data_IF_625689532236
#
_entry.id   IF_625689532236
#
_cell.length_a   1.000
_cell.length_b   1.000
_cell.length_c   1.000
_cell.angle_alpha   90.00
_cell.angle_beta   90.00
_cell.angle_gamma   90.00
#
_symmetry.space_group_name_H-M   'P 1'
#
loop_
_entity.id
_entity.type
_entity.pdbx_description
1 polymer ?
#
# COMPACT_ATOMS: atom_id res chain seq x y z
N UNK A 1 21.64 -36.67 3.76
CA UNK A 1 21.46 -36.10 5.29
C UNK A 1 20.37 -35.42 5.11
N UNK A 2 19.36 -35.02 5.97
CA UNK A 2 18.08 -34.17 5.72
C UNK A 2 18.91 -33.19 6.92
N UNK A 3 19.03 -31.84 6.30
CA UNK A 3 19.40 -30.39 6.56
C UNK A 3 18.19 -30.08 7.54
N UNK A 4 18.22 -30.31 9.05
CA UNK A 4 17.41 -29.29 9.61
C UNK A 4 17.54 -28.42 10.12
N UNK A 5 16.74 -26.99 9.86
CA UNK A 5 16.89 -25.52 9.90
C UNK A 5 16.94 -25.55 11.35
N UNK A 6 17.59 -24.52 12.19
CA UNK A 6 17.40 -24.00 13.46
C UNK A 6 16.11 -23.72 13.84
N UNK A 7 15.93 -23.59 15.27
CA UNK A 7 14.47 -23.62 15.76
C UNK A 7 14.82 -21.43 15.69
N UNK A 8 15.74 -21.23 15.27
CA UNK A 8 16.00 -19.86 15.20
C UNK A 8 15.16 -19.45 14.11
N UNK A 9 15.80 -20.16 13.37
CA UNK A 9 15.82 -19.50 11.45
C UNK A 9 14.16 -19.86 11.26
N UNK A 10 13.89 -20.76 11.82
CA UNK A 10 11.90 -20.96 11.71
C UNK A 10 11.17 -20.43 12.48
N UNK A 11 11.56 -19.51 13.48
CA UNK A 11 11.14 -17.90 13.84
C UNK A 11 11.00 -17.42 12.77
N UNK A 12 12.37 -16.70 13.04
CA UNK A 12 12.39 -15.88 11.40
C UNK A 12 11.26 -15.71 10.33
N UNK A 13 11.40 -16.77 9.75
CA UNK A 13 10.08 -17.33 8.69
C UNK A 13 9.43 -16.95 9.02
N UNK A 14 8.44 -17.24 10.23
CA UNK A 14 7.40 -17.14 11.17
C UNK A 14 7.19 -15.49 10.29
N UNK A 15 7.71 -14.76 11.67
CA UNK A 15 8.05 -13.21 11.71
C UNK A 15 7.67 -12.63 10.35
N UNK A 16 8.34 -12.97 9.18
CA UNK A 16 8.23 -13.05 7.99
C UNK A 16 6.85 -12.97 7.10
N UNK A 17 6.24 -14.67 7.61
CA UNK A 17 4.96 -14.89 7.00
C UNK A 17 4.09 -13.99 7.58
N UNK A 18 4.11 -13.47 8.78
CA UNK A 18 3.40 -12.83 9.63
C UNK A 18 3.03 -11.43 9.03
N UNK A 19 3.90 -10.85 8.77
CA UNK A 19 4.16 -9.41 8.02
C UNK A 19 3.54 -9.47 6.82
N UNK A 20 3.70 -10.66 5.95
CA UNK A 20 3.58 -10.44 4.29
C UNK A 20 1.71 -11.09 4.56
N UNK A 21 1.35 -12.00 5.71
CA UNK A 21 -0.32 -11.45 6.02
C UNK A 21 -0.96 -10.60 6.26
N UNK A 22 -0.07 -9.89 7.53
CA UNK A 22 -0.71 -8.41 7.58
C UNK A 22 -0.77 -7.15 6.41
N UNK A 23 0.31 -7.21 6.18
CA UNK A 23 0.12 -6.37 4.76
C UNK A 23 -0.56 -7.11 3.26
N UNK A 24 -1.21 -8.30 3.47
CA UNK A 24 -2.34 -8.97 2.36
C UNK A 24 -3.72 -8.44 2.95
N UNK A 25 -3.37 -8.04 4.53
CA UNK A 25 -4.84 -7.77 4.92
C UNK A 25 -5.18 -5.99 4.91
N UNK A 26 -4.18 -5.36 5.13
CA UNK A 26 -4.05 -4.03 4.84
C UNK A 26 -4.07 -3.31 3.59
N UNK A 27 -3.94 -4.41 2.80
CA UNK A 27 -4.28 -4.10 1.24
C UNK A 27 -5.66 -4.27 0.65
N UNK A 28 -6.55 -4.89 1.70
CA UNK A 28 -7.91 -5.18 1.21
C UNK A 28 -8.36 -3.99 2.12
N UNK A 29 -8.32 -3.22 3.09
CA UNK A 29 -9.20 -2.02 3.52
C UNK A 29 -9.81 -0.97 2.83
N UNK A 30 -10.88 -0.68 3.44
CA UNK A 30 -11.68 0.08 2.21
C UNK A 30 -11.49 1.54 2.12
N UNK A 31 -10.98 2.15 3.36
CA UNK A 31 -10.86 4.10 3.51
C UNK A 31 -9.56 4.20 4.35
N UNK A 32 -9.12 5.27 4.61
CA UNK A 32 -8.54 5.66 5.64
C UNK A 32 -8.68 5.20 7.15
N UNK A 33 -9.88 5.69 7.50
CA UNK A 33 -10.18 5.56 8.91
C UNK A 33 -10.17 4.00 9.12
N UNK A 34 -9.93 3.41 8.35
CA UNK A 34 -9.85 1.36 8.59
C UNK A 34 -8.35 1.73 8.42
N UNK A 35 -7.72 1.98 7.77
CA UNK A 35 -6.06 2.25 8.44
C UNK A 35 -5.61 2.81 9.32
N UNK A 36 -6.20 3.76 10.05
CA UNK A 36 -6.10 4.11 11.58
C UNK A 36 -6.28 3.61 12.26
N UNK A 37 -7.21 2.60 11.98
CA UNK A 37 -8.10 1.72 12.90
C UNK A 37 -6.97 0.99 13.15
N UNK A 38 -6.47 0.27 12.13
CA UNK A 38 -5.46 -1.09 12.22
C UNK A 38 -4.44 -0.83 12.16
N UNK A 39 -4.12 0.78 12.01
CA UNK A 39 -2.69 0.89 12.71
C UNK A 39 -2.34 1.69 14.49
N UNK A 40 -3.65 1.79 14.87
CA UNK A 40 -3.32 1.75 16.49
C UNK A 40 -3.55 0.09 17.39
N UNK A 41 -3.54 -0.66 16.46
CA UNK A 41 -3.87 -1.86 17.34
C UNK A 41 -2.50 -2.56 18.03
N UNK A 42 -1.56 -2.35 17.50
CA UNK A 42 -0.17 -2.77 17.46
C UNK A 42 1.17 -2.08 17.15
N UNK A 43 1.96 -2.34 17.38
CA UNK A 43 3.46 -1.37 16.19
C UNK A 43 3.37 -2.28 14.83
N UNK A 44 3.25 -3.30 15.11
CA UNK A 44 3.56 -4.72 13.41
C UNK A 44 2.09 -3.93 13.24
N UNK A 45 1.31 -3.90 12.90
CA UNK A 45 -0.02 -3.50 11.70
C UNK A 45 0.66 -2.24 11.71
N UNK A 46 0.76 -1.07 12.07
CA UNK A 46 1.70 0.16 12.04
C UNK A 46 2.81 -0.43 11.12
N UNK A 47 3.66 -1.13 11.31
CA UNK A 47 5.09 -1.46 10.55
C UNK A 47 5.10 -2.19 9.15
N UNK A 48 3.51 -3.05 9.29
CA UNK A 48 3.39 -3.76 8.08
C UNK A 48 2.66 -2.42 6.94
N UNK A 49 1.45 -1.68 7.59
CA UNK A 49 1.18 -0.27 6.82
C UNK A 49 2.43 0.38 6.01
N UNK A 50 3.21 0.86 6.85
CA UNK A 50 4.24 1.34 6.16
C UNK A 50 5.25 0.82 5.96
N UNK A 51 5.06 -0.86 5.97
CA UNK A 51 6.08 -1.71 4.31
C UNK A 51 5.50 -1.95 2.88
N UNK A 52 4.38 -1.37 3.38
CA UNK A 52 3.38 -1.37 1.89
C UNK A 52 3.61 -0.51 0.58
N UNK A 53 4.16 -1.46 -0.42
CA UNK A 53 4.71 -0.96 -1.91
C UNK A 53 3.69 -0.14 -2.29
N UNK A 54 2.32 -0.50 -2.16
CA UNK A 54 1.29 0.15 -3.24
C UNK A 54 0.32 0.80 -1.79
N UNK A 55 -0.49 1.56 -2.34
CA UNK A 55 -2.40 2.03 -1.56
C UNK A 55 -2.71 0.92 -1.48
N UNK A 56 -4.08 0.81 -0.35
CA UNK A 56 -4.62 -0.41 -0.83
C UNK A 56 -5.96 0.09 -1.89
N UNK A 57 -6.98 -0.74 -2.21
CA UNK A 57 -7.41 -0.47 -3.51
C UNK A 57 -8.72 0.34 -2.54
N UNK A 58 -8.55 1.70 -2.80
CA UNK A 58 -9.42 2.46 -2.27
C UNK A 58 -10.82 2.85 -2.78
N UNK A 59 -11.55 3.20 -2.82
CA UNK A 59 -12.92 3.62 -3.62
C UNK A 59 -12.77 5.12 -3.53
N UNK A 60 -11.92 6.10 -2.74
CA UNK A 60 -12.17 7.44 -3.07
C UNK A 60 -10.87 8.21 -3.40
N UNK A 61 -10.79 9.16 -4.30
CA UNK A 61 -9.83 10.01 -4.35
C UNK A 61 -8.92 10.73 -3.50
N UNK A 62 -9.47 10.88 -2.21
CA UNK A 62 -9.29 11.36 -1.21
C UNK A 62 -8.65 10.83 -0.42
N UNK A 63 -8.86 9.16 -0.08
CA UNK A 63 -8.10 8.20 0.48
C UNK A 63 -6.43 7.60 0.10
N UNK A 64 -6.93 7.74 -1.62
CA UNK A 64 -5.53 7.15 -2.32
C UNK A 64 -4.55 8.81 -2.20
N UNK A 65 -4.79 9.54 -1.86
CA UNK A 65 -4.02 11.05 -2.30
C UNK A 65 -3.41 11.40 -0.84
N UNK A 66 -4.28 10.79 0.14
CA UNK A 66 -3.89 11.01 2.25
C UNK A 66 -3.32 9.80 1.97
N UNK A 67 -3.64 8.58 1.73
CA UNK A 67 -2.62 7.23 1.93
C UNK A 67 -1.00 8.01 1.30
N UNK A 68 -0.94 8.48 0.17
CA UNK A 68 0.39 8.55 -0.59
C UNK A 68 1.21 9.68 -0.15
N UNK A 69 0.47 10.70 0.44
CA UNK A 69 1.07 11.27 1.14
C UNK A 69 1.78 11.22 2.50
N UNK A 70 0.96 9.98 3.38
CA UNK A 70 1.43 9.77 4.87
C UNK A 70 2.80 9.06 4.33
N UNK A 71 2.50 8.42 3.75
CA UNK A 71 3.71 6.36 3.66
C UNK A 71 4.21 6.90 2.36
N UNK A 72 4.63 7.46 1.51
CA UNK A 72 4.83 8.28 0.22
C UNK A 72 5.65 6.66 -0.26
N UNK A 73 4.49 5.90 -0.62
CA UNK A 73 4.42 4.49 -1.59
C UNK A 73 5.22 4.54 -2.44
N UNK A 74 6.12 3.44 -2.98
CA UNK A 74 6.83 3.84 -4.40
C UNK A 74 5.83 3.56 -5.67
N UNK A 75 4.58 2.92 -5.25
CA UNK A 75 3.93 2.90 -6.15
C UNK A 75 2.49 3.46 -6.52
N UNK A 76 1.95 4.35 -6.73
CA UNK A 76 0.34 4.45 -6.83
C UNK A 76 -0.65 3.58 -7.59
N UNK A 77 -1.46 3.23 -7.10
CA UNK A 77 -2.58 2.39 -7.49
C UNK A 77 -3.60 3.95 -7.35
N UNK A 78 -3.94 4.09 -9.16
CA UNK A 78 -5.17 5.10 -8.87
C UNK A 78 -6.37 4.64 -8.67
N UNK A 79 -6.32 3.36 -9.25
CA UNK A 79 -8.08 2.48 -9.59
C UNK A 79 -9.25 3.52 -10.05
N UNK A 80 -8.40 4.24 -11.05
CA UNK A 80 -9.32 4.90 -11.89
C UNK A 80 -10.07 6.20 -11.55
N UNK A 81 -9.57 6.47 -10.55
CA UNK A 81 -9.72 7.70 -9.74
C UNK A 81 -8.92 8.89 -10.57
N UNK A 82 -9.27 10.32 -9.90
CA UNK A 82 -8.09 11.18 -10.72
C UNK A 82 -6.92 11.73 -9.57
N UNK A 83 -6.47 11.45 -9.36
CA UNK A 83 -5.16 11.00 -8.31
C UNK A 83 -4.61 12.64 -8.57
N UNK A 84 -4.04 13.31 -7.24
CA UNK A 84 -3.39 14.49 -7.63
C UNK A 84 -2.06 14.59 -8.59
N UNK A 85 -2.07 15.34 -9.60
CA UNK A 85 -0.79 15.28 -9.85
C UNK A 85 0.75 15.45 -9.47
N UNK A 86 0.53 15.99 -8.04
CA UNK A 86 1.63 15.98 -7.21
C UNK A 86 2.01 15.01 -6.54
N UNK A 87 1.42 13.95 -6.38
CA UNK A 87 1.62 12.49 -6.20
C UNK A 87 2.01 11.60 -7.05
N UNK A 88 1.25 11.87 -8.45
CA UNK A 88 1.95 11.39 -9.67
C UNK A 88 3.31 11.55 -9.75
N UNK A 89 3.85 12.37 -9.76
CA UNK A 89 5.41 12.88 -10.19
C UNK A 89 6.30 12.77 -8.98
N UNK A 90 6.09 11.77 -8.07
CA UNK A 90 6.51 11.70 -6.59
C UNK A 90 6.52 10.15 -6.36
N UNK A 91 5.81 9.17 -7.46
CA UNK A 91 5.59 7.79 -7.27
C UNK A 91 6.86 7.30 -8.67
N UNK A 92 7.21 5.72 -8.41
CA UNK A 92 8.51 5.41 -8.99
C UNK A 92 7.40 4.86 -10.29
N UNK A 93 6.06 4.32 -9.87
CA UNK A 93 5.45 3.65 -10.42
C UNK A 93 3.51 4.18 -10.09
N UNK A 94 3.00 3.74 -11.51
CA UNK A 94 1.47 4.78 -11.37
C UNK A 94 0.99 3.08 -12.15
N UNK A 95 0.30 2.96 -11.44
CA UNK A 95 -1.25 1.52 -12.06
C UNK A 95 -3.37 2.34 -12.05
N UNK A 96 -3.77 1.67 -12.40
CA UNK A 96 -4.77 1.68 -13.06
C UNK A 96 -5.40 3.24 -13.16
N UNK A 97 -4.22 3.76 -14.05
CA UNK A 97 -4.48 5.39 -13.92
C UNK A 97 -5.31 5.96 -15.19
N UNK A 98 -6.94 7.23 -14.77
CA UNK A 98 -7.49 7.44 -16.04
C UNK A 98 -6.71 7.87 -17.12
N UNK A 99 -6.71 7.43 -18.38
CA UNK A 99 -5.70 8.20 -19.36
C UNK A 99 -6.82 9.23 -19.99
N UNK A 100 -8.03 9.03 -20.08
CA UNK A 100 -9.19 10.01 -20.91
C UNK A 100 -9.13 11.53 -20.45
N UNK A 101 -7.89 12.11 -19.78
CA UNK A 101 -7.61 13.68 -19.88
C UNK A 101 -6.78 14.29 -20.41
N UNK A 102 -6.40 13.53 -21.10
CA UNK A 102 -5.03 14.22 -21.98
C UNK A 102 -5.43 14.52 -23.10
N UNK A 103 -6.79 14.24 -23.67
CA UNK A 103 -6.84 14.29 -25.69
C UNK A 103 -8.05 15.23 -25.96
N UNK A 104 -8.19 16.37 -24.63
CA UNK A 104 -9.34 17.33 -25.20
C UNK A 104 -8.84 19.22 -25.10
N UNK A 105 -7.50 18.83 -24.53
CA UNK A 105 -6.88 20.17 -25.02
C UNK A 105 -6.06 20.91 -26.06
N UNK A 106 -6.45 20.17 -27.30
CA UNK A 106 -5.70 21.50 -28.24
C UNK A 106 -6.70 20.44 -29.52
N UNK A 107 -7.68 21.64 -29.09
CA UNK A 107 -8.39 22.24 -30.17
C UNK A 107 -8.96 23.41 -30.16
#
# INVERSE_FOLDING_TARGET
MKVTKSTNYKRREMKQLDMVYLMKVALHVKDMNDIKNVEMINKKCGAAIHSLKVNPWFTSEKDVNQFCRIFNPPTCNCNLLPVDESILMKVENIRNYIFDRFVFSTT
#
